data_IF_579994757083
#
_entry.id   IF_579994757083
#
_cell.length_a   1.000
_cell.length_b   1.000
_cell.length_c   1.000
_cell.angle_alpha   90.00
_cell.angle_beta   90.00
_cell.angle_gamma   90.00
#
_symmetry.space_group_name_H-M   'P 1'
#
loop_
_entity.id
_entity.type
_entity.pdbx_description
1 polymer ?
#
# COMPACT_ATOMS: atom_id res chain seq x y z
N UNK A 1 6.44 4.06 -1.70
CA UNK A 1 6.69 3.43 -0.69
C UNK A 1 7.11 4.63 0.38
N UNK A 2 6.75 3.43 1.70
CA UNK A 2 6.71 4.29 3.01
C UNK A 2 8.58 4.01 3.38
N UNK A 3 9.42 5.22 4.05
CA UNK A 3 11.03 5.10 4.20
C UNK A 3 11.10 5.47 5.43
N UNK A 4 11.55 5.09 6.49
CA UNK A 4 11.58 5.14 8.07
C UNK A 4 12.65 4.49 8.35
N UNK A 5 13.63 5.04 9.25
CA UNK A 5 14.35 4.63 10.12
C UNK A 5 15.04 3.39 9.55
N UNK A 6 15.54 3.63 8.47
CA UNK A 6 16.28 2.77 7.35
C UNK A 6 15.74 1.57 6.81
N UNK A 7 14.33 1.50 7.02
CA UNK A 7 13.06 0.64 6.57
C UNK A 7 12.58 1.12 5.61
N UNK A 8 12.18 -0.02 4.62
CA UNK A 8 11.23 0.37 2.61
C UNK A 8 9.95 -0.33 3.30
N UNK A 9 8.82 -0.36 3.08
CA UNK A 9 7.68 -0.65 3.17
C UNK A 9 6.82 -0.42 1.96
N UNK A 10 6.09 -1.62 1.13
CA UNK A 10 5.23 -0.79 0.64
C UNK A 10 5.06 -1.92 -0.51
N UNK A 11 4.47 -1.85 -1.60
CA UNK A 11 3.28 -2.79 -2.33
C UNK A 11 3.03 -2.58 -3.52
N UNK A 12 2.20 -3.19 -4.16
CA UNK A 12 1.28 -3.40 -5.07
C UNK A 12 0.35 -3.89 -5.40
N UNK A 13 -0.67 -4.36 -6.24
CA UNK A 13 -1.72 -5.25 -6.29
C UNK A 13 -1.68 -6.83 -5.87
N UNK A 14 -0.51 -7.34 -5.89
CA UNK A 14 0.17 -8.67 -6.00
C UNK A 14 1.00 -8.59 -5.14
N UNK A 15 1.90 -7.82 -5.08
CA UNK A 15 3.29 -7.92 -4.35
C UNK A 15 3.65 -6.79 -2.95
N UNK A 16 4.38 -7.94 -1.85
CA UNK A 16 4.62 -6.81 -1.12
C UNK A 16 6.10 -6.37 -1.16
N UNK A 17 6.56 -4.97 -0.79
CA UNK A 17 8.13 -4.90 -1.09
C UNK A 17 8.42 -4.50 0.07
N UNK A 18 9.59 -5.11 0.80
CA UNK A 18 9.80 -5.16 2.17
C UNK A 18 11.38 -5.01 2.42
N UNK A 19 11.67 -4.04 2.93
CA UNK A 19 13.33 -3.67 2.57
C UNK A 19 13.80 -2.79 3.74
N UNK A 20 15.31 -2.61 3.47
CA UNK A 20 16.19 -2.02 4.36
C UNK A 20 17.04 -0.99 3.48
N UNK A 21 17.59 0.42 3.78
CA UNK A 21 18.17 1.14 2.88
C UNK A 21 19.28 1.67 3.86
N UNK A 22 20.51 2.56 3.43
CA UNK A 22 21.37 3.19 3.92
C UNK A 22 21.33 4.39 3.19
N UNK A 23 22.00 5.65 3.78
CA UNK A 23 22.13 7.06 3.08
C UNK A 23 23.44 6.62 2.99
N UNK A 24 24.21 7.04 1.73
CA UNK A 24 25.53 6.99 1.01
C UNK A 24 25.88 8.30 0.78
N UNK A 25 26.09 9.31 1.34
CA UNK A 25 26.23 11.17 0.88
C UNK A 25 25.00 11.18 0.53
N UNK A 26 24.73 11.84 -0.98
CA UNK A 26 23.91 11.57 -1.61
C UNK A 26 22.83 10.53 -2.46
N UNK A 27 23.17 9.51 -2.49
CA UNK A 27 22.87 8.48 -2.51
C UNK A 27 22.15 7.10 -1.70
N UNK A 28 21.19 6.72 -1.96
CA UNK A 28 20.26 5.19 -1.55
C UNK A 28 20.56 4.19 -1.47
N UNK A 29 21.01 3.50 -1.17
CA UNK A 29 21.58 2.10 -1.49
C UNK A 29 20.54 1.60 -0.61
N UNK A 30 19.63 0.00 -1.26
CA UNK A 30 18.62 -0.50 -0.48
C UNK A 30 18.70 -1.77 -1.24
N UNK A 31 17.94 -2.76 -0.20
CA UNK A 31 17.69 -4.05 -0.71
C UNK A 31 16.10 -4.51 -0.44
N UNK A 32 15.53 -4.87 -1.48
CA UNK A 32 14.42 -4.74 -1.54
C UNK A 32 13.94 -6.78 -1.49
N UNK A 33 13.36 -7.62 -0.53
CA UNK A 33 12.26 -8.63 -0.80
C UNK A 33 11.43 -8.11 -1.35
N UNK A 34 10.76 -8.39 -2.48
CA UNK A 34 9.50 -8.92 -3.16
C UNK A 34 8.63 -9.82 -2.76
N UNK A 35 7.52 -9.68 -2.32
CA UNK A 35 6.99 -11.30 -2.22
C UNK A 35 5.49 -11.09 -2.60
N UNK A 36 5.32 -12.11 -3.19
CA UNK A 36 3.62 -12.29 -3.67
C UNK A 36 3.08 -12.55 -2.19
N UNK A 37 1.50 -11.73 -2.25
CA UNK A 37 0.54 -11.62 -1.36
C UNK A 37 -1.01 -12.17 -1.53
N UNK A 38 -0.78 -11.55 -3.36
CA UNK A 38 -2.02 -12.02 -3.75
C UNK A 38 -1.53 -13.13 -5.33
N UNK A 39 -2.88 -14.05 -5.34
CA UNK A 39 -2.49 -14.85 -6.78
C UNK A 39 -3.54 -14.38 -7.52
N UNK A 40 -3.05 -13.38 -8.51
CA UNK A 40 -4.18 -12.83 -9.18
C UNK A 40 -3.10 -12.73 -11.00
N UNK A 41 -3.75 -13.21 -12.04
CA UNK A 41 -3.16 -13.62 -13.37
C UNK A 41 -2.62 -12.68 -13.86
N UNK A 42 -3.16 -11.45 -13.28
CA UNK A 42 -3.30 -9.92 -14.26
C UNK A 42 -1.91 -9.42 -13.94
N UNK A 43 -1.48 -9.93 -12.23
CA UNK A 43 -0.91 -9.05 -12.19
C UNK A 43 0.94 -10.11 -11.80
N UNK A 44 1.39 -10.55 -13.02
CA UNK A 44 2.43 -11.54 -12.93
C UNK A 44 3.46 -10.77 -12.46
N UNK A 45 4.56 -12.01 -12.09
CA UNK A 45 5.69 -11.31 -10.83
C UNK A 45 6.76 -11.01 -12.34
N UNK A 46 7.35 -9.70 -12.20
CA UNK A 46 8.37 -8.82 -12.78
C UNK A 46 9.65 -9.91 -13.25
N UNK A 47 9.68 -10.50 -11.82
CA UNK A 47 11.15 -11.36 -11.74
C UNK A 47 10.73 -12.72 -11.74
N UNK A 48 9.94 -13.51 -12.25
CA UNK A 48 9.43 -14.87 -13.04
C UNK A 48 9.05 -15.73 -11.64
N UNK A 49 9.57 -14.96 -10.65
CA UNK A 49 9.19 -15.83 -8.79
C UNK A 49 8.65 -15.01 -8.35
N UNK A 50 7.82 -16.00 -7.00
CA UNK A 50 6.39 -15.07 -6.64
C UNK A 50 7.47 -14.65 -4.78
N UNK A 51 8.69 -14.88 -4.77
CA UNK A 51 9.77 -14.20 -3.85
C UNK A 51 11.73 -14.22 -4.57
N UNK A 52 11.46 -12.71 -4.35
CA UNK A 52 12.49 -12.06 -5.27
C UNK A 52 13.28 -11.24 -4.44
N UNK A 53 14.63 -10.84 -4.72
CA UNK A 53 15.29 -9.92 -4.44
C UNK A 53 15.66 -9.21 -4.91
N UNK A 54 15.38 -7.32 -4.53
CA UNK A 54 15.88 -6.41 -5.65
C UNK A 54 17.06 -5.47 -5.01
N UNK A 55 17.95 -5.11 -5.51
CA UNK A 55 19.67 -4.88 -5.05
C UNK A 55 19.16 -3.37 -5.64
N UNK A 56 18.85 -2.20 -5.07
CA UNK A 56 19.03 -1.03 -5.99
C UNK A 56 20.14 0.14 -5.61
N UNK A 57 19.99 1.25 -5.86
CA UNK A 57 20.77 2.43 -6.38
C UNK A 57 20.12 3.66 -6.33
N UNK A 58 19.62 4.22 -5.69
CA UNK A 58 18.76 5.57 -5.96
C UNK A 58 19.36 6.84 -5.58
N UNK A 59 19.27 7.83 -6.72
CA UNK A 59 19.86 9.42 -6.32
C UNK A 59 18.16 10.26 -6.51
N UNK A 60 18.55 11.59 -5.80
CA UNK A 60 17.86 12.71 -6.29
C UNK A 60 18.18 13.43 -7.27
N UNK A 61 16.89 13.31 -7.73
CA UNK A 61 15.83 13.51 -9.50
C UNK A 61 15.21 14.31 -9.35
N UNK A 62 15.05 16.12 -8.84
CA UNK A 62 14.40 17.14 -9.08
C UNK A 62 13.55 17.00 -7.83
N UNK A 63 12.24 16.77 -7.30
CA UNK A 63 11.43 16.25 -6.67
C UNK A 63 10.93 15.04 -6.35
N UNK A 64 11.79 14.20 -7.15
CA UNK A 64 11.90 12.59 -7.06
C UNK A 64 13.31 12.26 -6.73
N UNK A 65 13.44 10.48 -6.35
CA UNK A 65 14.35 9.76 -6.75
C UNK A 65 14.39 8.59 -7.76
N UNK A 66 15.18 8.53 -8.63
CA UNK A 66 15.92 8.00 -9.23
C UNK A 66 16.07 6.52 -8.80
N UNK A 67 15.92 4.93 -8.57
CA UNK A 67 16.63 4.34 -9.06
C UNK A 67 16.71 2.72 -9.76
N UNK A 68 17.94 2.56 -9.77
CA UNK A 68 18.72 1.63 -10.72
C UNK A 68 18.35 0.00 -9.90
N UNK A 69 17.92 -0.69 -10.43
CA UNK A 69 17.95 -2.20 -9.33
C UNK A 69 18.52 -2.92 -10.60
N UNK A 70 19.33 -4.00 -9.79
CA UNK A 70 19.31 -5.80 -10.35
C UNK A 70 18.86 -6.72 -9.32
N UNK A 71 18.65 -8.22 -10.01
CA UNK A 71 17.85 -9.22 -9.57
C UNK A 71 18.42 -10.51 -9.73
N UNK A 72 19.75 -11.43 -8.79
CA UNK A 72 19.85 -12.22 -9.25
C UNK A 72 19.23 -13.54 -9.98
N UNK A 73 17.36 -13.24 -9.34
CA UNK A 73 16.52 -13.80 -10.53
C UNK A 73 16.14 -13.93 -11.75
N UNK A 74 16.49 -12.69 -11.89
CA UNK A 74 17.01 -12.11 -13.80
C UNK A 74 18.54 -11.81 -13.83
N UNK A 75 19.51 -12.26 -14.10
CA UNK A 75 20.76 -11.80 -14.48
C UNK A 75 20.87 -11.26 -15.34
N UNK A 76 21.76 -9.96 -15.48
CA UNK A 76 21.40 -9.47 -16.90
C UNK A 76 20.22 -8.35 -16.83
N UNK A 77 19.00 -8.35 -16.24
CA UNK A 77 18.14 -7.30 -16.58
C UNK A 77 18.50 -6.00 -15.52
N UNK A 78 18.34 -5.01 -16.11
CA UNK A 78 18.42 -3.72 -15.68
C UNK A 78 16.90 -3.26 -14.79
N UNK A 79 16.96 -2.69 -13.72
CA UNK A 79 15.55 -2.42 -13.69
C UNK A 79 15.64 -0.96 -13.21
N UNK A 80 14.62 0.27 -13.89
CA UNK A 80 14.74 1.55 -13.28
C UNK A 80 12.87 1.59 -12.67
N UNK A 81 13.42 2.74 -11.60
CA UNK A 81 11.99 2.91 -10.91
C UNK A 81 12.38 4.93 -10.42
N UNK A 82 11.46 5.02 -10.85
CA UNK A 82 11.28 6.71 -9.91
C UNK A 82 10.07 6.76 -9.05
N UNK A 83 10.72 7.30 -8.15
CA UNK A 83 9.66 7.30 -6.55
C UNK A 83 9.33 8.78 -6.44
N UNK A 84 7.99 9.12 -6.51
CA UNK A 84 8.06 10.64 -6.37
C UNK A 84 7.32 10.89 -5.41
N UNK A 85 7.54 11.99 -4.28
CA UNK A 85 7.55 12.00 -3.02
C UNK A 85 5.87 12.54 -2.93
N UNK A 86 4.95 11.83 -2.11
CA UNK A 86 3.64 12.25 -2.12
C UNK A 86 3.55 13.11 -1.03
N UNK A 87 2.50 13.99 -1.68
CA UNK A 87 2.15 15.14 -0.44
C UNK A 87 0.89 14.80 0.65
N UNK A 88 1.15 14.89 2.06
CA UNK A 88 0.91 14.24 2.89
C UNK A 88 0.12 15.12 3.85
N UNK A 89 0.31 16.56 3.50
CA UNK A 89 -0.17 17.68 4.22
C UNK A 89 -1.85 18.11 4.50
N UNK A 90 -2.45 17.55 3.72
CA UNK A 90 -4.14 17.72 3.46
C UNK A 90 -4.64 16.23 4.44
N UNK A 91 -3.67 15.75 5.16
CA UNK A 91 -4.33 14.18 5.94
C UNK A 91 -5.06 14.86 7.26
N UNK A 92 -5.93 14.04 7.75
CA UNK A 92 -6.51 14.05 8.44
C UNK A 92 -5.74 13.73 10.28
N UNK A 93 -5.71 14.47 11.15
CA UNK A 93 -4.85 14.09 12.38
C UNK A 93 -4.66 12.43 12.29
N UNK A 94 -3.62 11.84 12.66
CA UNK A 94 -3.52 10.70 12.99
C UNK A 94 -4.25 10.61 14.58
N UNK A 95 -5.10 9.64 14.49
CA UNK A 95 -6.32 8.81 15.04
C UNK A 95 -5.56 7.90 16.67
N UNK A 96 -5.75 8.18 17.60
CA UNK A 96 -5.21 7.47 18.66
C UNK A 96 -5.29 5.69 18.73
N UNK A 97 -3.83 5.03 19.33
CA UNK A 97 -3.65 3.81 18.98
C UNK A 97 -3.77 3.79 20.73
N UNK A 98 -4.43 2.76 20.92
CA UNK A 98 -4.87 2.22 22.35
C UNK A 98 -4.56 0.36 22.22
N UNK A 99 -4.78 -0.14 23.88
CA UNK A 99 -4.35 -1.39 23.78
C UNK A 99 -5.50 -2.13 23.35
N UNK A 100 -5.17 -3.40 22.35
CA UNK A 100 -5.81 -4.30 22.19
C UNK A 100 -6.20 -3.45 20.24
N UNK A 101 -5.46 -2.98 19.74
CA UNK A 101 -5.77 -1.94 18.69
C UNK A 101 -4.62 -2.88 17.90
N UNK A 102 -4.89 -1.94 16.46
CA UNK A 102 -3.92 -2.94 15.50
C UNK A 102 -2.82 -2.67 15.20
N UNK A 103 -1.83 -3.82 15.06
CA UNK A 103 -0.05 -3.07 15.32
C UNK A 103 0.44 -2.39 13.93
N UNK A 104 1.57 -2.04 14.13
CA UNK A 104 1.59 -0.97 13.41
C UNK A 104 2.61 -1.89 12.03
N UNK A 105 2.26 -2.29 10.70
CA UNK A 105 2.61 -2.61 9.69
C UNK A 105 2.37 -2.66 8.55
N UNK A 106 3.01 -3.50 7.69
CA UNK A 106 2.83 -3.46 6.31
C UNK A 106 1.63 -4.43 6.03
N UNK A 107 0.38 -4.19 5.73
CA UNK A 107 -0.71 -5.55 5.95
C UNK A 107 -1.59 -5.94 4.00
N UNK A 108 -1.28 -6.86 3.72
CA UNK A 108 -2.24 -7.42 2.49
C UNK A 108 -3.70 -6.73 2.60
N UNK A 109 -4.21 -6.38 1.67
CA UNK A 109 -5.88 -5.84 1.78
C UNK A 109 -6.41 -6.26 0.70
N UNK A 110 -7.59 -7.18 0.64
CA UNK A 110 -8.14 -7.61 0.02
C UNK A 110 -10.38 -7.12 -0.21
N UNK A 111 -10.27 -6.56 -0.86
CA UNK A 111 -11.42 -5.14 -0.87
C UNK A 111 -12.45 -6.07 -1.93
N UNK A 112 -13.69 -6.27 -1.56
CA UNK A 112 -14.76 -6.56 -2.32
C UNK A 112 -15.81 -5.75 -2.27
N UNK A 113 -16.55 -5.67 -3.56
CA UNK A 113 -17.99 -4.95 -3.04
C UNK A 113 -19.12 -5.36 -2.67
N UNK A 114 -20.16 -5.08 -2.04
CA UNK A 114 -21.02 -5.58 -1.51
C UNK A 114 -22.49 -5.49 -2.00
N UNK A 115 -22.78 -4.42 -3.51
CA UNK A 115 -23.97 -4.01 -4.30
C UNK A 115 -24.41 -4.73 -5.22
N UNK A 116 -23.63 -6.16 -5.92
CA UNK A 116 -23.62 -7.03 -6.60
C UNK A 116 -22.60 -6.50 -7.94
N UNK A 117 -21.93 -5.28 -7.61
CA UNK A 117 -20.62 -5.04 -8.26
C UNK A 117 -19.61 -5.89 -8.81
N UNK A 118 -19.73 -6.06 -9.85
CA UNK A 118 -18.68 -7.06 -9.90
C UNK A 118 -17.12 -6.24 -9.56
N UNK A 119 -16.16 -5.96 -8.66
CA UNK A 119 -15.17 -5.67 -8.33
C UNK A 119 -14.92 -5.79 -6.97
N UNK A 120 -13.63 -6.03 -7.10
CA UNK A 120 -12.32 -5.73 -5.78
C UNK A 120 -11.16 -5.08 -5.80
N UNK A 121 -10.78 -5.26 -5.29
CA UNK A 121 -9.51 -4.38 -5.46
C UNK A 121 -8.51 -5.51 -4.30
N UNK A 122 -7.04 -5.25 -4.93
CA UNK A 122 -5.99 -6.27 -4.00
C UNK A 122 -4.75 -5.50 -3.86
N UNK A 123 -4.39 -5.25 -2.59
CA UNK A 123 -3.02 -3.90 -2.45
C UNK A 123 -2.33 -4.43 -1.10
N UNK A 124 -1.40 -3.34 -0.97
CA UNK A 124 -1.18 -3.38 0.71
C UNK A 124 -1.55 -2.24 1.49
N UNK A 125 -1.35 -2.43 2.77
CA UNK A 125 -1.94 -1.16 3.63
C UNK A 125 -0.73 -1.15 4.59
N UNK A 126 0.25 0.10 4.58
CA UNK A 126 0.87 0.32 5.85
C UNK A 126 -0.28 0.94 7.01
N UNK A 127 -0.06 1.03 7.84
CA UNK A 127 -0.43 1.39 9.39
C UNK A 127 0.28 1.16 9.94
N UNK A 128 0.91 3.42 10.59
CA UNK A 128 1.59 3.70 11.79
C UNK A 128 1.07 4.22 12.31
N UNK A 129 1.22 4.18 13.61
CA UNK A 129 0.82 5.76 14.66
C UNK A 129 -0.26 6.35 14.18
N UNK A 130 -1.36 5.49 14.17
CA UNK A 130 -2.70 6.21 13.37
C UNK A 130 -2.73 6.80 11.69
N UNK A 131 -2.24 6.41 11.37
CA UNK A 131 -1.96 6.65 9.91
C UNK A 131 -2.17 5.90 8.88
N UNK A 132 -2.73 6.07 7.44
CA UNK A 132 -2.85 4.73 6.77
C UNK A 132 -2.36 5.39 5.54
N UNK A 133 -1.36 4.60 4.83
CA UNK A 133 -0.63 4.37 3.72
C UNK A 133 -1.00 3.38 3.16
N UNK A 134 -0.73 3.47 1.35
CA UNK A 134 -0.83 2.17 0.53
C UNK A 134 -1.27 2.42 -0.49
N UNK A 135 -1.50 1.20 -1.23
CA UNK A 135 -1.65 1.17 -2.80
C UNK A 135 -2.22 -0.09 -3.37
N UNK A 136 -2.13 0.23 -4.73
CA UNK A 136 -2.42 -1.16 -5.19
C UNK A 136 -1.40 -0.30 -7.17
N UNK A 137 -1.48 -1.18 -8.20
CA UNK A 137 -0.97 -0.84 -9.11
C UNK A 137 -1.38 0.69 -9.98
N UNK A 138 -2.20 0.93 -9.62
CA UNK A 138 -3.43 1.81 -10.25
C UNK A 138 -3.44 3.77 -9.17
N UNK A 139 -3.66 3.23 -8.02
CA UNK A 139 -4.36 3.64 -7.02
C UNK A 139 -3.14 4.14 -5.86
N UNK A 140 -3.01 5.25 -4.89
CA UNK A 140 -2.67 4.90 -3.76
C UNK A 140 -3.73 5.49 -2.71
N UNK A 141 -3.84 5.16 -1.44
CA UNK A 141 -4.04 5.26 -0.19
C UNK A 141 -3.54 6.67 0.81
N UNK A 142 -4.14 7.61 1.20
CA UNK A 142 -3.65 8.19 2.62
C UNK A 142 -5.12 8.19 3.18
N UNK A 143 -4.68 8.67 4.86
CA UNK A 143 -5.60 8.36 5.62
C UNK A 143 -5.38 8.10 7.27
N UNK A 144 -6.10 8.07 8.19
CA UNK A 144 -5.84 8.45 9.30
C UNK A 144 -6.81 6.88 9.95
N UNK A 145 -6.50 6.46 10.81
CA UNK A 145 -7.41 5.23 11.86
C UNK A 145 -7.35 5.35 13.51
N UNK A 146 -8.18 5.69 14.19
CA UNK A 146 -8.42 5.17 15.70
C UNK A 146 -8.12 3.62 15.73
N UNK A 147 -7.61 3.14 17.31
CA UNK A 147 -7.60 1.14 17.03
C UNK A 147 -7.79 1.27 18.51
N UNK A 148 -8.88 0.79 19.25
CA UNK A 148 -8.47 -0.02 20.58
C UNK A 148 -9.50 -1.21 21.21
N UNK A 149 -8.89 -1.81 21.78
CA UNK A 149 -10.25 -2.98 21.94
C UNK A 149 -10.56 -3.62 21.51
N UNK A 150 -9.54 -4.41 20.57
CA UNK A 150 -10.23 -4.97 19.66
C UNK A 150 -11.19 -4.48 17.89
N UNK A 151 -11.31 -2.79 18.06
CA UNK A 151 -11.48 -2.57 17.38
C UNK A 151 -11.01 -0.99 16.63
N UNK A 152 -11.12 -0.93 14.86
CA UNK A 152 -10.71 0.50 14.29
C UNK A 152 -11.54 0.86 13.55
N UNK A 153 -11.71 2.63 13.52
CA UNK A 153 -12.16 2.65 12.30
C UNK A 153 -11.19 3.96 11.74
N UNK A 154 -11.78 4.75 10.73
CA UNK A 154 -11.03 5.63 10.31
C UNK A 154 -12.00 6.06 9.10
N UNK A 155 -10.58 7.09 8.42
CA UNK A 155 -10.94 7.56 6.81
C UNK A 155 -9.77 7.99 5.82
N UNK A 156 -9.70 7.65 4.48
CA UNK A 156 -9.22 7.39 3.65
C UNK A 156 -9.13 7.77 2.91
N UNK A 157 -8.23 8.22 1.80
CA UNK A 157 -8.93 9.11 0.48
C UNK A 157 -8.27 7.94 -0.82
N UNK A 158 -8.90 8.00 -1.84
CA UNK A 158 -8.30 7.11 -2.42
C UNK A 158 -7.89 8.07 -3.99
N UNK A 159 -6.53 7.53 -5.06
CA UNK A 159 -6.33 8.92 -5.50
C UNK A 159 -5.83 8.30 -6.84
N UNK A 160 -6.23 8.02 -7.96
CA UNK A 160 -5.27 7.64 -9.39
C UNK A 160 -4.08 8.54 -9.26
N UNK A 161 -2.99 7.47 -9.35
CA UNK A 161 -1.66 8.06 -9.97
C UNK A 161 -1.02 7.15 -11.11
N UNK A 162 -1.59 6.25 -11.79
CA UNK A 162 -2.10 5.52 -12.76
C UNK A 162 -2.51 5.29 -13.76
N UNK A 163 -3.16 5.91 -14.85
CA UNK A 163 -4.58 5.63 -15.38
C UNK A 163 -4.82 4.24 -15.80
N UNK A 164 -6.16 3.60 -15.03
CA UNK A 164 -6.26 2.41 -15.30
C UNK A 164 -7.40 1.79 -15.90
N UNK A 165 -6.45 2.67 -17.83
CA UNK A 165 -7.03 2.10 -19.46
C UNK A 165 -7.29 0.89 -19.18
N UNK A 166 -8.70 0.63 -19.06
CA UNK A 166 -9.32 -0.91 -19.89
C UNK A 166 -9.33 -1.91 -18.48
N UNK A 167 -9.20 -1.78 -17.68
CA UNK A 167 -9.70 -2.14 -16.30
C UNK A 167 -10.74 -1.41 -16.04
N UNK A 168 -12.33 -1.80 -15.31
CA UNK A 168 -13.06 -0.98 -15.18
C UNK A 168 -12.53 -0.69 -13.61
N UNK A 169 -12.55 0.62 -13.08
CA UNK A 169 -11.87 0.93 -11.45
C UNK A 169 -13.39 0.88 -11.30
N UNK A 170 -13.23 0.50 -10.10
CA UNK A 170 -14.59 0.26 -9.02
C UNK A 170 -15.30 1.67 -8.98
N UNK A 171 -14.23 2.86 -9.46
CA UNK A 171 -14.49 4.68 -9.06
C UNK A 171 -14.13 5.13 -10.35
N UNK A 172 -14.24 5.00 -11.49
CA UNK A 172 -13.61 5.46 -12.30
C UNK A 172 -13.08 6.99 -12.11
N UNK A 173 -11.68 6.90 -11.76
CA UNK A 173 -10.67 7.59 -12.03
C UNK A 173 -10.61 9.02 -11.27
N UNK A 174 -11.82 9.07 -9.98
CA UNK A 174 -11.85 10.24 -9.40
C UNK A 174 -11.34 10.18 -7.99
N UNK A 175 -10.98 11.10 -6.96
CA UNK A 175 -11.12 10.91 -5.45
C UNK A 175 -11.36 11.03 -5.05
N UNK A 176 -11.62 9.36 -4.64
CA UNK A 176 -12.93 9.22 -3.48
C UNK A 176 -12.26 8.85 -1.80
N UNK A 177 -13.37 9.91 -0.85
CA UNK A 177 -13.73 9.37 0.19
C UNK A 177 -14.45 7.99 1.10
N UNK A 178 -13.50 7.31 1.93
CA UNK A 178 -13.92 5.89 2.12
C UNK A 178 -13.66 6.02 3.85
N UNK A 179 -15.01 6.30 4.21
CA UNK A 179 -14.93 6.22 5.58
C UNK A 179 -15.52 4.68 6.09
N UNK A 180 -14.78 4.43 7.23
CA UNK A 180 -14.81 2.50 7.73
C UNK A 180 -14.58 2.65 9.10
N UNK A 181 -14.78 1.42 9.10
CA UNK A 181 -15.05 0.54 11.06
C UNK A 181 -15.08 -0.69 10.68
N UNK A 182 -14.67 -1.36 11.71
CA UNK A 182 -14.39 -2.99 11.68
C UNK A 182 -13.92 -3.39 13.36
N UNK A 183 -13.08 -4.55 13.05
CA UNK A 183 -12.48 -5.36 14.13
C UNK A 183 -11.13 -5.35 13.75
N UNK A 184 -10.39 -5.93 14.72
CA UNK A 184 -9.15 -6.11 14.49
C UNK A 184 -8.10 -6.94 15.47
N UNK A 185 -7.10 -7.50 15.13
CA UNK A 185 -6.35 -8.16 16.20
C UNK A 185 -4.94 -8.05 15.70
N UNK A 186 -4.14 -8.63 16.42
CA UNK A 186 -2.45 -8.62 16.03
C UNK A 186 -2.07 -9.10 14.80
N UNK A 187 -2.69 -9.66 13.65
CA UNK A 187 -2.86 -10.95 12.79
C UNK A 187 -3.21 -9.83 11.63
N UNK A 188 -4.42 -8.97 12.14
CA UNK A 188 -4.81 -8.66 10.70
C UNK A 188 -6.32 -7.70 11.18
N UNK A 189 -7.04 -7.46 10.18
CA UNK A 189 -8.29 -6.65 10.60
C UNK A 189 -9.56 -6.92 9.56
N UNK A 190 -10.70 -6.74 9.75
CA UNK A 190 -12.02 -6.72 8.88
C UNK A 190 -12.37 -5.33 9.04
N UNK A 191 -13.17 -5.18 7.51
CA UNK A 191 -13.60 -3.28 7.74
C UNK A 191 -15.05 -4.02 6.88
N UNK A 192 -15.58 -2.85 7.62
CA UNK A 192 -16.75 -2.31 6.51
C UNK A 192 -16.88 -0.48 5.98
N UNK A 193 -17.00 -0.50 4.89
CA UNK A 193 -16.21 0.74 4.42
C UNK A 193 -17.44 1.38 3.47
N UNK A 194 -18.06 2.45 3.61
CA UNK A 194 -18.43 3.58 2.14
C UNK A 194 -17.97 4.35 1.72
N UNK A 195 -17.60 4.04 0.51
CA UNK A 195 -16.88 4.90 -0.61
C UNK A 195 -18.32 5.97 -1.49
N UNK A 196 -17.90 6.90 -1.31
CA UNK A 196 -18.41 8.44 -1.98
C UNK A 196 -18.01 9.03 -2.95
N UNK A 197 -18.72 7.89 -4.15
CA UNK A 197 -18.24 8.49 -5.94
C UNK A 197 -19.25 9.42 -6.34
N UNK A 198 -19.31 10.68 -6.11
CA UNK A 198 -20.12 11.55 -6.68
C UNK A 198 -21.36 11.54 -6.23
N UNK A 199 -22.40 10.87 -6.80
CA UNK A 199 -23.72 10.91 -5.96
C UNK A 199 -24.30 9.41 -5.67
N UNK A 200 -23.16 8.57 -5.74
CA UNK A 200 -23.61 7.32 -5.35
C UNK A 200 -22.71 6.90 -4.06
N UNK A 201 -23.21 6.05 -3.23
CA UNK A 201 -22.81 5.41 -2.39
C UNK A 201 -22.10 4.02 -2.79
N UNK A 202 -21.13 3.15 -2.31
CA UNK A 202 -20.31 2.00 -2.68
C UNK A 202 -20.22 1.22 -1.25
N UNK A 203 -20.77 0.14 -1.14
CA UNK A 203 -20.66 -0.68 0.00
C UNK A 203 -19.29 -1.74 -0.22
N UNK A 204 -18.51 -1.24 1.08
CA UNK A 204 -16.97 -2.28 0.75
C UNK A 204 -17.32 -3.14 1.91
N UNK A 205 -16.54 -4.18 1.64
CA UNK A 205 -15.77 -4.87 2.57
C UNK A 205 -14.32 -5.23 2.20
N UNK A 206 -13.64 -5.42 3.58
CA UNK A 206 -12.60 -5.83 3.10
C UNK A 206 -11.15 -6.56 4.57
N UNK A 207 -10.75 -7.36 4.13
CA UNK A 207 -9.65 -8.09 5.00
C UNK A 207 -8.39 -7.62 4.97
N UNK A 208 -7.77 -7.33 6.07
CA UNK A 208 -6.49 -6.65 5.92
C UNK A 208 -5.29 -8.49 6.45
N UNK A 209 -4.51 -9.03 5.96
CA UNK A 209 -3.29 -10.12 6.96
C UNK A 209 -2.23 -9.19 7.06
N UNK A 210 -1.78 -8.76 8.25
CA UNK A 210 -0.14 -8.83 8.57
C UNK A 210 0.77 -9.56 7.72
N UNK A 211 1.30 -8.56 6.88
CA UNK A 211 2.59 -8.86 6.44
C UNK A 211 4.23 -9.43 6.94
N UNK A 212 4.65 -7.66 7.68
CA UNK A 212 5.65 -7.21 8.24
C UNK A 212 5.41 -6.46 9.23
N UNK A 213 5.65 -6.49 10.36
CA UNK A 213 5.91 -5.11 11.39
C UNK A 213 6.41 -4.00 11.11
N UNK A 214 5.72 -3.12 11.24
CA UNK A 214 7.13 -1.60 11.09
C UNK A 214 7.36 -1.60 12.17
N UNK A 215 9.29 -1.22 11.94
CA UNK A 215 10.14 -1.12 13.17
C UNK A 215 10.22 -0.08 13.86
#
# INVERSE_FOLDING_TARGET
>A
MFVEHGSMLGGNSAFAHIGSYELRGDEVVAEIESRRHMNDPNYPSLLGQDVATISVTGRPYGDSYRFQGSSPQMPGAKFQSVMTTIDDGEMPPAGPIGAGGIANGLYSIHLRTLDGIDGGLNGVMLLHDGRILGGDAFFYYLGAYSSADGRWKGEMLNQEHTPAKGENPVFGGQEIGIGFSGTCDETGAELEATALAGKRSLRLQAVLKLIRKAV
#
